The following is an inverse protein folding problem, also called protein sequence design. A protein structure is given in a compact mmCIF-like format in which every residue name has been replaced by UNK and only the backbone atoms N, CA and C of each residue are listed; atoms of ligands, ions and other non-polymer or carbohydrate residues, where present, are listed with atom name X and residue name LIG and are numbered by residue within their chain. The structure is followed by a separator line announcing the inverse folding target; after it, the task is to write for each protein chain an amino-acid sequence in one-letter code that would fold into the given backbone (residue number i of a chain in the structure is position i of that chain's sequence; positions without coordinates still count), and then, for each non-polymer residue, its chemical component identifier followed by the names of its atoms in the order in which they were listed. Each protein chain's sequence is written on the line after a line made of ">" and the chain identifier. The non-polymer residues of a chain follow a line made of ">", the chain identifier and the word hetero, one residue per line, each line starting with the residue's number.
data_IF_507426027763
#
_entry.id   IF_507426027763
#
_cell.length_a   1.000
_cell.length_b   1.000
_cell.length_c   1.000
_cell.angle_alpha   90.00
_cell.angle_beta   90.00
_cell.angle_gamma   90.00
#
_symmetry.space_group_name_H-M   'P 1'
#
loop_
_entity.id
_entity.type
_entity.pdbx_description
1 polymer ?
#
# COMPACT_ATOMS: atom_id res chain seq x y z
N UNK A 1 -13.26 -18.39 0.81
CA UNK A 1 -11.93 -17.78 0.24
C UNK A 1 -12.57 -18.03 -1.11
N UNK A 2 -12.99 -17.05 -2.30
CA UNK A 2 -13.00 -17.12 -4.03
C UNK A 2 -11.74 -17.23 -4.21
N UNK A 3 -11.87 -17.56 -5.41
CA UNK A 3 -10.64 -17.57 -6.41
C UNK A 3 -10.13 -16.15 -6.86
N UNK A 4 -11.09 -14.94 -6.56
CA UNK A 4 -11.00 -13.91 -6.76
C UNK A 4 -9.90 -13.02 -5.60
N UNK A 5 -10.59 -13.75 -4.13
CA UNK A 5 -9.96 -13.02 -2.70
C UNK A 5 -8.47 -13.38 -2.87
N UNK A 6 -7.89 -14.93 -3.21
CA UNK A 6 -6.90 -15.39 -3.38
C UNK A 6 -6.11 -14.29 -4.72
N UNK A 7 -6.55 -13.53 -6.25
CA UNK A 7 -6.16 -13.36 -6.70
C UNK A 7 -5.40 -11.76 -6.98
N UNK A 8 -6.54 -11.47 -5.84
CA UNK A 8 -6.42 -9.63 -5.25
C UNK A 8 -5.32 -9.96 -3.81
N UNK A 9 -4.94 -11.20 -2.76
CA UNK A 9 -4.22 -10.78 -1.66
C UNK A 9 -2.85 -11.49 -2.72
N UNK A 10 -2.53 -11.93 -4.21
CA UNK A 10 -1.83 -12.35 -4.50
C UNK A 10 -1.24 -11.40 -5.17
N UNK A 11 -2.19 -10.41 -5.90
CA UNK A 11 -1.40 -8.90 -6.61
C UNK A 11 -1.15 -7.95 -5.36
N UNK A 12 -1.92 -7.78 -4.81
CA UNK A 12 -1.41 -6.48 -2.86
C UNK A 12 -0.09 -7.01 -2.63
N UNK A 13 0.32 -8.35 -2.45
CA UNK A 13 1.87 -8.88 -2.31
C UNK A 13 2.80 -8.71 -3.26
N UNK A 14 2.53 -8.70 -4.40
CA UNK A 14 3.10 -8.48 -5.08
C UNK A 14 3.32 -6.99 -5.87
N UNK A 15 2.28 -6.10 -5.54
CA UNK A 15 2.47 -4.61 -5.19
C UNK A 15 3.89 -4.03 -4.06
N UNK A 16 3.51 -4.56 -3.14
CA UNK A 16 4.45 -4.80 -1.64
C UNK A 16 5.77 -5.22 -2.12
N UNK A 17 6.02 -6.90 -3.18
CA UNK A 17 7.03 -6.69 -2.96
C UNK A 17 8.04 -5.51 -4.91
N UNK A 18 7.21 -5.04 -5.32
CA UNK A 18 7.39 -4.19 -6.52
C UNK A 18 7.92 -2.62 -5.37
N UNK A 19 7.06 -2.15 -4.90
CA UNK A 19 7.25 -0.87 -4.30
C UNK A 19 8.49 -1.21 -3.09
N UNK A 20 9.19 -2.13 -2.61
CA UNK A 20 10.44 -2.64 -2.04
C UNK A 20 11.73 -2.31 -2.90
N UNK A 21 10.82 -3.53 -4.21
CA UNK A 21 12.60 -3.16 -5.28
C UNK A 21 12.45 -1.64 -5.51
N UNK A 22 11.64 -1.10 -5.68
CA UNK A 22 11.89 0.40 -6.09
C UNK A 22 12.47 1.01 -4.97
N UNK A 23 12.30 1.26 -3.52
CA UNK A 23 12.77 1.51 -2.64
C UNK A 23 14.18 1.45 -2.57
N UNK A 24 14.68 -0.54 -3.29
CA UNK A 24 15.77 -0.79 -3.09
C UNK A 24 16.86 0.22 -4.23
N UNK A 25 16.04 0.67 -5.13
CA UNK A 25 16.52 0.46 -6.57
C UNK A 25 16.56 2.22 -5.98
N UNK A 26 16.16 3.16 -5.34
CA UNK A 26 16.28 4.32 -5.09
C UNK A 26 17.47 4.57 -4.27
N UNK A 27 17.79 3.66 -3.11
CA UNK A 27 18.28 3.63 -2.47
C UNK A 27 17.56 3.17 -0.66
N UNK A 28 18.61 2.34 0.25
CA UNK A 28 17.87 1.87 1.72
C UNK A 28 17.90 3.54 1.90
N UNK A 29 17.76 4.56 2.50
CA UNK A 29 17.28 5.84 3.12
C UNK A 29 17.13 5.61 4.47
N UNK A 30 16.18 4.94 4.74
CA UNK A 30 16.25 4.79 6.10
C UNK A 30 16.59 3.72 6.89
N UNK A 31 18.08 2.85 5.85
CA UNK A 31 18.68 1.80 6.92
C UNK A 31 19.40 2.50 7.77
N UNK A 32 19.62 3.51 8.01
CA UNK A 32 20.37 3.94 9.19
C UNK A 32 19.68 4.39 10.44
N UNK A 33 18.08 4.35 10.26
CA UNK A 33 17.31 4.76 11.36
C UNK A 33 17.63 3.66 12.43
N UNK A 34 16.99 3.98 13.97
CA UNK A 34 17.19 3.77 14.55
C UNK A 34 15.85 3.08 15.09
N UNK A 35 15.28 1.54 15.15
CA UNK A 35 13.81 1.03 15.39
C UNK A 35 12.62 2.79 16.12
N UNK A 36 13.16 3.34 16.88
CA UNK A 36 12.65 4.42 17.12
C UNK A 36 12.15 5.39 16.84
N UNK A 37 13.37 5.79 15.92
CA UNK A 37 13.46 6.76 14.97
C UNK A 37 12.39 6.65 13.18
N UNK A 38 12.61 5.26 13.18
CA UNK A 38 11.60 4.78 12.02
C UNK A 38 9.99 4.56 12.53
N UNK A 39 10.25 4.34 13.69
CA UNK A 39 8.66 4.42 14.54
C UNK A 39 8.12 6.02 13.89
N UNK A 40 8.62 6.70 14.72
CA UNK A 40 8.38 8.39 14.16
C UNK A 40 8.12 8.49 12.87
N UNK A 41 9.39 8.24 12.25
CA UNK A 41 9.21 8.81 10.66
C UNK A 41 7.83 7.81 10.03
N UNK A 42 7.57 7.12 10.47
CA UNK A 42 6.51 5.92 9.53
C UNK A 42 5.33 6.88 10.21
N UNK A 43 4.97 6.95 11.72
CA UNK A 43 3.93 7.57 12.02
C UNK A 43 3.45 9.12 11.76
N UNK A 44 4.70 9.75 11.31
CA UNK A 44 4.53 10.91 10.72
C UNK A 44 4.26 10.56 9.61
N UNK A 45 4.57 10.33 8.37
CA UNK A 45 4.52 10.02 7.04
C UNK A 45 2.78 9.20 6.87
N UNK A 46 2.10 8.27 7.86
CA UNK A 46 0.98 8.19 7.41
C UNK A 46 -0.32 9.15 7.75
N UNK A 47 0.18 10.59 8.18
CA UNK A 47 -0.66 10.91 8.96
C UNK A 47 -0.39 12.34 8.17
N UNK A 48 0.87 12.80 7.68
CA UNK A 48 1.25 13.30 6.09
C UNK A 48 0.29 12.71 5.21
N UNK A 49 0.15 11.46 4.79
CA UNK A 49 -0.76 11.04 3.79
C UNK A 49 -2.23 10.85 4.27
N UNK A 50 -2.56 10.71 5.33
CA UNK A 50 -3.74 10.62 5.71
C UNK A 50 -4.56 12.20 5.40
N UNK A 51 -3.89 13.41 6.11
CA UNK A 51 -4.09 14.85 5.40
C UNK A 51 -4.41 15.20 4.45
N UNK A 52 -3.34 14.84 3.31
CA UNK A 52 -3.52 15.05 2.22
C UNK A 52 -3.65 13.47 1.18
N UNK A 53 -4.40 13.02 0.99
CA UNK A 53 -4.87 11.79 0.17
C UNK A 53 -4.71 12.02 -1.62
N UNK A 54 -3.76 11.24 -2.10
CA UNK A 54 -3.26 12.39 -3.53
C UNK A 54 -2.16 12.92 -3.76
N UNK A 55 -1.15 13.27 -2.60
CA UNK A 55 0.20 13.67 -3.00
C UNK A 55 1.26 12.40 -3.15
N UNK A 56 1.81 12.44 -4.20
CA UNK A 56 2.57 11.06 -4.77
C UNK A 56 3.94 11.12 -3.91
N UNK A 57 4.46 12.36 -3.53
CA UNK A 57 5.71 12.03 -2.76
C UNK A 57 5.26 11.91 -1.26
N UNK A 58 4.23 12.05 -0.42
CA UNK A 58 4.20 11.29 0.80
C UNK A 58 3.20 10.21 0.90
N UNK A 59 2.85 9.84 0.12
CA UNK A 59 2.42 8.15 -0.62
C UNK A 59 3.73 7.06 -0.70
N UNK A 60 4.79 7.78 -2.00
CA UNK A 60 5.95 7.24 -2.05
C UNK A 60 7.03 7.12 -0.86
N UNK A 61 7.05 8.27 0.12
CA UNK A 61 7.65 8.21 1.39
C UNK A 61 7.18 7.07 2.30
N UNK A 62 5.70 7.20 2.40
CA UNK A 62 5.12 6.34 2.73
C UNK A 62 5.23 4.54 2.87
N UNK A 63 5.58 4.06 1.48
CA UNK A 63 5.85 3.07 0.45
C UNK A 63 7.39 2.67 1.58
N UNK A 64 8.33 3.79 1.05
CA UNK A 64 9.35 3.19 1.54
C UNK A 64 9.74 3.33 2.68
N UNK A 65 9.22 3.56 3.49
CA UNK A 65 8.87 3.41 5.00
C UNK A 65 8.94 1.95 5.36
N UNK A 66 7.70 1.59 4.86
CA UNK A 66 7.10 0.31 4.88
C UNK A 66 7.88 -1.00 4.59
N UNK A 67 8.87 -0.54 2.80
CA UNK A 67 9.42 -1.35 2.32
C UNK A 67 10.60 -1.70 3.36
N UNK A 68 11.35 -0.49 4.28
CA UNK A 68 11.86 -0.76 5.42
C UNK A 68 11.58 -1.69 6.61
N UNK A 69 10.33 -1.04 6.96
CA UNK A 69 9.86 -2.29 7.94
C UNK A 69 9.88 -3.77 7.51
N UNK A 70 9.55 -4.28 6.22
CA UNK A 70 9.36 -5.17 5.71
C UNK A 70 10.60 -5.99 5.48
N UNK A 71 11.88 -5.36 5.04
CA UNK A 71 13.02 -5.60 4.87
C UNK A 71 13.72 -5.90 6.06
N UNK A 72 13.37 -5.45 7.27
CA UNK A 72 13.84 -5.71 8.91
C UNK A 72 12.90 -6.71 9.43
N UNK A 73 11.94 -7.07 9.04
CA UNK A 73 10.77 -8.20 9.75
C UNK A 73 10.00 -7.74 10.40
N UNK A 74 9.87 -6.70 11.04
CA UNK A 74 9.35 -5.58 11.70
C UNK A 74 7.68 -5.38 11.65
N UNK A 75 6.81 -4.85 12.55
CA UNK A 75 5.71 -5.13 12.16
C UNK A 75 5.22 -3.46 12.23
N UNK A 76 4.18 -2.93 11.44
CA UNK A 76 3.96 -1.45 11.46
C UNK A 76 3.97 -1.28 12.59
N UNK A 77 3.78 0.22 12.95
CA UNK A 77 3.16 0.70 14.75
C UNK A 77 1.62 1.08 14.39
N UNK A 78 0.59 0.49 13.35
CA UNK A 78 -0.34 0.77 13.11
C UNK A 78 -1.32 1.28 14.68
N UNK A 79 -0.95 0.86 15.66
CA UNK A 79 -1.96 1.26 16.66
C UNK A 79 -1.48 2.42 17.13
N UNK A 80 -0.76 3.31 16.88
CA UNK A 80 -1.10 4.52 16.93
C UNK A 80 -1.30 5.65 16.15
N UNK A 81 -1.61 4.97 14.80
CA UNK A 81 -2.40 5.68 13.94
C UNK A 81 -4.21 5.59 13.88
N UNK A 82 -4.38 4.92 14.64
CA UNK A 82 -5.66 4.72 15.03
C UNK A 82 -6.69 5.51 14.42
N UNK A 83 -6.27 6.75 14.74
CA UNK A 83 -7.16 7.39 14.38
C UNK A 83 -7.38 8.22 13.28
N UNK A 84 -6.34 8.36 12.47
CA UNK A 84 -6.02 8.67 11.34
C UNK A 84 -6.54 7.74 10.41
N UNK A 85 -6.67 6.19 10.51
CA UNK A 85 -7.35 5.46 10.05
C UNK A 85 -8.59 5.46 9.95
N UNK A 86 -9.00 5.75 11.31
CA UNK A 86 -10.64 5.39 11.63
C UNK A 86 -11.29 7.23 10.52
N UNK A 87 -10.31 8.00 10.26
CA UNK A 87 -10.89 9.08 9.28
C UNK A 87 -10.90 8.90 7.75
N UNK A 88 -9.72 8.27 7.41
CA UNK A 88 -9.38 7.87 6.26
C UNK A 88 -10.53 6.85 5.83
N UNK A 89 -11.10 5.87 6.66
CA UNK A 89 -12.29 5.04 6.65
C UNK A 89 -13.50 5.73 6.44
N UNK A 90 -13.81 6.52 7.05
CA UNK A 90 -15.23 7.51 7.16
C UNK A 90 -15.14 8.23 5.78
N UNK A 91 -14.00 8.75 5.38
CA UNK A 91 -13.71 9.67 4.14
C UNK A 91 -14.31 9.01 2.84
N UNK A 92 -13.19 7.71 2.63
CA UNK A 92 -13.83 6.98 1.95
C UNK A 92 -15.41 6.42 1.88
N UNK A 93 -15.51 5.65 3.35
CA UNK A 93 -17.60 5.48 3.01
C UNK A 93 -18.38 7.00 2.67
N UNK A 94 -18.00 8.09 2.88
CA UNK A 94 -18.62 9.29 2.20
C UNK A 94 -18.31 9.45 0.75
N UNK A 95 -17.30 9.10 0.29
CA UNK A 95 -17.32 9.10 -0.69
C UNK A 95 -17.90 8.51 -1.50
N UNK A 96 -17.86 6.88 -1.35
CA UNK A 96 -18.56 6.14 -1.63
C UNK A 96 -20.23 6.46 -1.91
N UNK A 97 -20.64 6.86 -0.63
CA UNK A 97 -22.09 7.15 -0.36
C UNK A 97 -22.84 8.76 -1.36
N UNK A 98 -21.40 9.38 -1.74
CA UNK A 98 -21.92 10.81 -2.61
C UNK A 98 -21.87 9.95 -3.93
N UNK A 99 -20.95 9.47 -4.22
CA UNK A 99 -20.57 8.81 -5.77
C UNK A 99 -20.34 6.87 -5.74
N UNK A 100 -22.18 6.14 -5.59
CA UNK A 100 -22.07 4.74 -5.30
C UNK A 100 -21.27 4.07 -6.68
N UNK A 101 -21.20 4.33 -7.65
CA UNK A 101 -20.94 4.33 -8.53
C UNK A 101 -19.60 4.06 -9.03
N UNK A 102 -18.77 4.98 -8.17
CA UNK A 102 -17.16 4.93 -7.98
C UNK A 102 -16.38 3.88 -7.37
N UNK A 103 -17.53 3.34 -6.44
CA UNK A 103 -16.77 1.58 -6.26
C UNK A 103 -16.53 0.60 -7.63
N UNK A 104 -17.41 0.39 -8.34
CA UNK A 104 -17.73 0.15 -9.53
C UNK A 104 -16.59 0.05 -10.90
N UNK A 105 -16.58 1.62 -10.59
CA UNK A 105 -15.56 1.59 -11.68
C UNK A 105 -13.62 1.89 -10.82
N UNK A 106 -14.00 1.88 -9.40
CA UNK A 106 -12.69 1.36 -9.10
C UNK A 106 -12.32 0.23 -8.76
N UNK A 107 -13.29 -0.75 -8.75
CA UNK A 107 -13.29 -2.22 -8.70
C UNK A 107 -12.97 -2.48 -10.11
N UNK A 108 -13.74 -2.54 -11.27
CA UNK A 108 -13.30 -2.69 -12.57
C UNK A 108 -11.73 -2.33 -12.49
N UNK A 109 -11.35 -1.57 -12.63
CA UNK A 109 -9.70 -0.85 -12.59
C UNK A 109 -9.17 -1.79 -12.26
N UNK A 110 -9.16 -2.34 -10.60
CA UNK A 110 -8.61 -3.28 -10.30
C UNK A 110 -8.30 -4.77 -10.67
N UNK A 111 -9.74 -5.07 -11.20
CA UNK A 111 -9.97 -6.26 -12.01
C UNK A 111 -9.46 -6.42 -13.05
N UNK A 112 -9.14 -5.35 -14.10
CA UNK A 112 -8.64 -5.48 -14.67
C UNK A 112 -6.82 -5.89 -15.07
N UNK A 113 -6.25 -4.50 -13.13
CA UNK A 113 -5.16 -4.60 -12.88
C UNK A 113 -4.42 -6.08 -12.58
N UNK A 114 -5.72 -6.74 -11.87
CA UNK A 114 -5.49 -8.03 -11.13
C UNK A 114 -5.21 -9.61 -12.30
N UNK A 115 -6.01 -8.74 -13.54
CA UNK A 115 -6.40 -9.77 -14.34
C UNK A 115 -5.32 -9.55 -15.71
N UNK A 116 -4.56 -8.49 -15.81
CA UNK A 116 -3.41 -8.34 -16.02
C UNK A 116 -2.23 -9.48 -15.37
N UNK A 117 -2.24 -8.55 -14.24
CA UNK A 117 -0.86 -9.35 -13.66
C UNK A 117 -1.36 -11.41 -13.25
N UNK A 118 -2.42 -12.05 -13.16
CA UNK A 118 -2.70 -13.14 -13.48
C UNK A 118 -2.31 -13.89 -14.80
N UNK A 119 -2.46 -13.19 -15.65
CA UNK A 119 -2.06 -13.55 -17.11
C UNK A 119 -0.41 -13.39 -17.44
N UNK A 120 -0.21 -12.38 -17.21
CA UNK A 120 1.47 -12.22 -16.95
C UNK A 120 1.97 -13.57 -16.26
N UNK A 121 1.78 -13.59 -14.96
CA UNK A 121 2.40 -14.46 -13.84
C UNK A 121 1.94 -15.86 -14.49
N UNK A 122 0.83 -16.67 -14.85
CA UNK A 122 0.35 -18.20 -15.77
C UNK A 122 1.55 -17.95 -16.98
N UNK A 123 1.62 -16.89 -17.71
CA UNK A 123 2.82 -16.71 -18.92
C UNK A 123 4.66 -17.04 -18.54
N UNK A 124 4.88 -16.96 -17.38
CA UNK A 124 5.93 -16.60 -16.94
C UNK A 124 6.02 -18.31 -16.33
N UNK A 125 5.19 -18.55 -15.69
CA UNK A 125 5.65 -19.95 -15.49
C UNK A 125 5.22 -21.20 -16.48
N UNK A 126 4.93 -20.89 -17.35
CA UNK A 126 5.14 -21.99 -18.46
C UNK A 126 6.36 -21.50 -19.48
N UNK A 127 7.16 -20.56 -19.21
CA UNK A 127 8.47 -20.77 -20.07
C UNK A 127 10.14 -21.60 -18.92
#
# INVERSE_FOLDING_TARGET
>A
MTAFDEATSAFLENEKLEQTRDYLHRGRGFAGLKVGKLEEAWVQSFRDFAADIGDDEDLVRMFDLEAEYRLRGLRLPEELVVAEQEALDRGMADWLAEDPDSWDHMADQMMDEIAVFTVDTAAAWKS
#
